data_IF_781989939532
#
_entry.id   IF_781989939532
#
_cell.length_a   1.000
_cell.length_b   1.000
_cell.length_c   1.000
_cell.angle_alpha   90.00
_cell.angle_beta   90.00
_cell.angle_gamma   90.00
#
_symmetry.space_group_name_H-M   'P 1'
#
loop_
_entity.id
_entity.type
_entity.pdbx_description
1 polymer ?
#
# COMPACT_ATOMS: atom_id res chain seq x y z
N UNK A 1 0.40 47.45 20.63
CA UNK A 1 1.23 48.08 19.20
C UNK A 1 2.33 46.94 18.58
N UNK A 2 1.44 46.07 18.33
CA UNK A 2 2.15 44.68 17.88
C UNK A 2 2.83 44.87 16.71
N UNK A 3 4.05 44.36 16.04
CA UNK A 3 4.53 45.09 15.27
C UNK A 3 4.62 44.00 14.29
N UNK A 4 3.68 43.74 13.19
CA UNK A 4 3.37 42.49 12.20
C UNK A 4 5.01 41.98 11.56
N UNK A 5 4.98 41.12 11.68
CA UNK A 5 6.24 40.25 11.23
C UNK A 5 5.99 40.19 9.69
N UNK A 6 7.01 41.28 8.50
CA UNK A 6 6.94 40.92 7.45
C UNK A 6 7.59 39.29 6.66
N UNK A 7 6.82 38.60 6.62
CA UNK A 7 7.24 37.53 5.70
C UNK A 7 8.12 37.46 4.37
N UNK A 8 9.51 37.58 4.09
CA UNK A 8 10.01 37.72 2.75
C UNK A 8 9.18 36.91 2.11
N UNK A 9 8.85 37.56 1.18
CA UNK A 9 8.28 37.24 -0.39
C UNK A 9 9.32 36.55 -0.50
N UNK A 10 9.13 35.39 -1.64
CA UNK A 10 9.90 34.84 -2.39
C UNK A 10 10.12 35.69 -3.54
N UNK A 11 10.78 36.22 -4.72
CA UNK A 11 10.47 37.00 -5.43
C UNK A 11 10.54 36.30 -6.80
N UNK A 12 9.05 36.41 -7.22
CA UNK A 12 7.92 36.15 -8.04
C UNK A 12 8.59 36.23 -9.50
N UNK A 13 8.96 35.50 -10.25
CA UNK A 13 9.20 36.81 -11.80
C UNK A 13 8.38 36.91 -12.36
N UNK A 14 7.77 38.19 -12.25
CA UNK A 14 6.33 38.40 -12.48
C UNK A 14 6.75 39.16 -13.92
N UNK A 15 6.19 38.33 -15.28
CA UNK A 15 6.27 39.31 -16.22
C UNK A 15 5.76 40.83 -16.85
N UNK A 16 6.57 42.16 -16.83
CA UNK A 16 6.38 43.08 -17.35
C UNK A 16 5.45 43.04 -18.53
N UNK A 17 5.76 42.37 -19.58
CA UNK A 17 5.24 42.62 -21.10
C UNK A 17 4.69 40.97 -21.38
N UNK A 18 4.06 41.38 -22.94
CA UNK A 18 3.54 40.08 -23.20
C UNK A 18 4.09 38.91 -23.66
N UNK A 19 5.41 39.54 -24.56
CA UNK A 19 6.22 39.06 -24.83
C UNK A 19 7.47 37.92 -23.90
N UNK A 20 7.63 38.57 -22.94
CA UNK A 20 8.50 37.85 -21.80
C UNK A 20 7.24 36.78 -21.23
N UNK A 21 5.87 37.14 -21.00
CA UNK A 21 4.89 35.98 -20.60
C UNK A 21 4.97 34.78 -21.73
N UNK A 22 4.67 35.31 -22.93
CA UNK A 22 4.89 33.92 -23.79
C UNK A 22 6.00 33.07 -23.82
N UNK A 23 7.49 33.95 -23.68
CA UNK A 23 8.81 33.11 -23.58
C UNK A 23 8.78 32.48 -21.86
N UNK A 24 8.16 33.08 -20.93
CA UNK A 24 8.23 31.80 -19.48
C UNK A 24 7.04 30.43 -20.37
N UNK A 25 5.87 31.22 -20.71
CA UNK A 25 5.11 29.40 -21.10
C UNK A 25 5.59 28.91 -21.99
N UNK A 26 6.45 29.26 -22.36
CA UNK A 26 7.05 28.41 -23.47
C UNK A 26 8.36 27.55 -22.84
N UNK A 27 8.57 28.51 -21.73
CA UNK A 27 10.21 28.03 -21.19
C UNK A 27 9.52 26.99 -20.00
N UNK A 28 8.62 27.33 -19.53
CA UNK A 28 7.53 26.22 -18.53
C UNK A 28 7.27 24.70 -19.08
N UNK A 29 6.92 24.93 -20.48
CA UNK A 29 6.41 23.89 -21.33
C UNK A 29 7.42 22.69 -21.77
N UNK A 30 8.47 23.55 -21.96
CA UNK A 30 10.00 22.73 -22.00
C UNK A 30 10.52 21.84 -20.34
N UNK A 31 10.07 22.70 -19.73
CA UNK A 31 10.60 22.41 -18.49
C UNK A 31 9.83 20.83 -18.19
N UNK A 32 8.16 21.53 -18.25
CA UNK A 32 7.43 20.29 -18.16
C UNK A 32 7.97 18.64 -18.53
N UNK A 33 7.80 18.69 -20.44
CA UNK A 33 8.55 17.92 -20.66
C UNK A 33 10.08 17.06 -20.25
N UNK A 34 10.56 18.43 -19.92
CA UNK A 34 12.09 17.23 -19.15
C UNK A 34 11.58 16.43 -17.90
N UNK A 35 10.71 16.84 -17.16
CA UNK A 35 10.24 16.84 -15.80
C UNK A 35 9.23 15.25 -16.26
N UNK A 36 8.56 15.15 -17.45
CA UNK A 36 8.09 13.98 -17.35
C UNK A 36 8.79 13.04 -18.39
N UNK A 37 10.04 13.25 -18.78
CA UNK A 37 11.02 12.24 -19.39
C UNK A 37 11.72 11.98 -18.54
N UNK A 38 12.00 12.41 -17.07
CA UNK A 38 12.88 12.44 -15.94
C UNK A 38 11.97 10.85 -15.57
N UNK A 39 10.47 11.39 -15.05
CA UNK A 39 9.31 10.59 -14.32
C UNK A 39 9.42 9.17 -15.36
N UNK A 40 9.25 9.38 -16.12
CA UNK A 40 9.35 7.91 -17.46
C UNK A 40 10.60 7.72 -17.33
N UNK A 41 11.62 8.08 -17.75
CA UNK A 41 13.04 7.22 -17.03
C UNK A 41 13.16 6.43 -16.08
N UNK A 42 12.65 6.88 -14.92
CA UNK A 42 12.44 6.65 -13.71
C UNK A 42 11.54 5.23 -13.20
N UNK A 43 10.15 5.84 -13.85
CA UNK A 43 9.01 4.32 -13.55
C UNK A 43 9.50 3.45 -14.52
N UNK A 44 10.24 3.66 -15.57
CA UNK A 44 10.72 2.37 -16.49
C UNK A 44 11.28 1.43 -15.40
N UNK A 45 12.81 2.09 -15.09
CA UNK A 45 13.94 1.02 -14.25
C UNK A 45 13.54 0.71 -12.68
N UNK A 46 12.05 1.09 -11.99
CA UNK A 46 11.44 0.70 -11.21
C UNK A 46 10.52 -0.65 -11.33
N UNK A 47 9.83 -0.48 -12.55
CA UNK A 47 9.54 -1.44 -12.77
C UNK A 47 9.82 -2.64 -13.69
N UNK A 48 11.33 -2.55 -14.25
CA UNK A 48 12.33 -3.41 -14.31
C UNK A 48 12.83 -4.18 -13.04
N UNK A 49 13.02 -3.44 -12.27
CA UNK A 49 13.66 -3.71 -11.00
C UNK A 49 12.55 -4.46 -10.30
N UNK A 50 11.61 -4.00 -10.43
CA UNK A 50 10.82 -5.21 -10.22
C UNK A 50 10.34 -6.31 -10.64
N UNK A 51 10.27 -6.14 -11.79
CA UNK A 51 9.86 -7.56 -12.48
C UNK A 51 11.53 -8.47 -12.32
N UNK A 52 12.48 -8.21 -12.04
CA UNK A 52 13.60 -8.70 -12.01
C UNK A 52 13.89 -9.06 -10.54
N UNK A 53 13.26 -8.46 -9.48
CA UNK A 53 13.18 -8.68 -7.81
C UNK A 53 12.07 -9.86 -8.07
N UNK A 54 11.08 -9.69 -8.24
CA UNK A 54 9.91 -10.94 -8.87
C UNK A 54 10.26 -12.07 -9.16
N UNK A 55 10.81 -12.04 -10.35
CA UNK A 55 11.57 -13.39 -10.98
C UNK A 55 12.34 -14.57 -10.05
N UNK A 56 12.90 -13.52 -9.20
CA UNK A 56 14.07 -14.30 -8.25
C UNK A 56 12.92 -14.45 -6.52
N UNK A 57 12.10 -14.01 -6.38
CA UNK A 57 11.33 -13.93 -5.68
C UNK A 57 10.25 -15.44 -5.84
N UNK A 58 10.10 -15.56 -7.00
CA UNK A 58 9.41 -16.64 -7.52
C UNK A 58 9.78 -17.91 -7.29
N UNK A 59 10.76 -18.57 -7.05
CA UNK A 59 10.99 -19.74 -6.72
C UNK A 59 10.73 -20.10 -5.31
N UNK A 60 11.11 -19.10 -4.49
CA UNK A 60 11.38 -18.72 -2.93
C UNK A 60 9.53 -18.74 -2.75
N UNK A 61 8.82 -18.07 -3.29
CA UNK A 61 7.62 -18.11 -2.95
C UNK A 61 7.06 -19.64 -2.94
N UNK A 62 7.14 -20.15 -4.05
CA UNK A 62 6.46 -21.21 -4.46
C UNK A 62 6.82 -22.24 -3.56
N UNK A 63 8.52 -22.62 -3.16
CA UNK A 63 8.57 -23.59 -2.24
C UNK A 63 7.88 -23.21 -0.85
N UNK A 64 7.70 -21.96 -0.78
CA UNK A 64 6.81 -21.41 0.26
C UNK A 64 5.16 -21.75 0.70
N UNK A 65 5.04 -21.74 -0.74
CA UNK A 65 3.75 -22.41 -0.58
C UNK A 65 3.04 -24.00 -0.63
N UNK A 66 4.21 -24.56 -1.39
CA UNK A 66 4.24 -25.99 -1.21
C UNK A 66 5.09 -26.62 0.32
N UNK A 67 5.85 -25.80 0.88
CA UNK A 67 5.98 -26.43 2.20
C UNK A 67 4.74 -26.01 3.54
N UNK A 68 4.16 -24.93 2.52
CA UNK A 68 2.95 -24.36 3.99
C UNK A 68 1.46 -25.43 3.70
N UNK A 69 1.58 -25.95 2.60
CA UNK A 69 0.50 -26.73 1.92
C UNK A 69 0.70 -28.20 2.46
N UNK A 70 1.76 -28.83 2.26
CA UNK A 70 2.69 -29.78 3.32
C UNK A 70 2.47 -29.85 4.62
N UNK A 71 2.23 -29.09 5.63
CA UNK A 71 2.75 -28.59 6.71
C UNK A 71 0.73 -28.46 7.20
N UNK A 72 0.34 -27.84 6.46
CA UNK A 72 -1.33 -28.01 6.39
C UNK A 72 -1.73 -29.13 6.51
N UNK A 73 -1.69 -30.22 5.37
CA UNK A 73 -2.39 -31.58 5.41
C UNK A 73 -1.82 -32.48 6.69
N UNK A 74 -0.67 -32.06 6.89
CA UNK A 74 -0.04 -33.01 7.57
C UNK A 74 -0.37 -32.72 9.16
N UNK A 75 -0.38 -30.90 9.40
CA UNK A 75 -1.45 -30.80 10.65
C UNK A 75 -2.56 -30.90 10.96
N UNK A 76 -3.76 -31.42 9.45
CA UNK A 76 -5.03 -31.71 9.32
C UNK A 76 -4.88 -33.16 9.99
N UNK A 77 -4.50 -33.87 9.34
CA UNK A 77 -4.10 -35.35 9.43
C UNK A 77 -4.31 -35.96 11.06
N UNK A 78 -3.22 -34.48 11.86
CA UNK A 78 -2.37 -35.29 13.14
C UNK A 78 -3.04 -34.22 14.03
N UNK A 79 -3.80 -33.61 13.37
CA UNK A 79 -5.27 -32.70 14.71
C UNK A 79 -5.33 -33.41 16.28
N UNK A 80 -5.66 -34.59 15.97
CA UNK A 80 -6.05 -35.62 17.37
C UNK A 80 -4.95 -36.04 18.20
N UNK A 81 -3.53 -35.92 17.37
CA UNK A 81 -2.66 -36.15 18.32
C UNK A 81 -1.67 -34.77 18.71
N UNK A 82 -1.72 -34.05 17.94
CA UNK A 82 -0.96 -32.71 18.27
C UNK A 82 -1.83 -31.75 19.51
N UNK A 83 -3.00 -31.99 19.42
CA UNK A 83 -4.29 -30.61 19.78
C UNK A 83 -4.57 -31.83 21.30
N UNK A 84 -4.68 -32.93 21.66
CA UNK A 84 -5.52 -33.98 22.31
C UNK A 84 -7.06 -33.67 22.69
N UNK A 85 -7.38 -32.85 21.32
CA UNK A 85 -8.74 -32.24 21.27
C UNK A 85 -8.88 -31.22 22.15
N UNK A 86 -7.91 -30.58 22.20
CA UNK A 86 -7.90 -29.59 24.12
C UNK A 86 -8.09 -28.19 23.38
N UNK A 87 -6.85 -27.99 22.14
CA UNK A 87 -6.58 -26.61 21.95
C UNK A 87 -6.30 -26.63 20.35
N UNK A 88 -6.92 -25.08 20.23
CA UNK A 88 -7.15 -24.98 18.93
C UNK A 88 -5.76 -24.11 18.27
N UNK A 89 -4.58 -24.48 18.93
CA UNK A 89 -3.51 -24.05 18.33
C UNK A 89 -2.25 -25.37 19.06
N UNK A 90 -1.25 -25.42 17.92
CA UNK A 90 0.06 -25.67 18.48
C UNK A 90 1.61 -25.19 18.25
N UNK A 91 2.22 -25.28 19.31
CA UNK A 91 3.41 -24.84 19.51
C UNK A 91 4.52 -25.77 18.93
N UNK A 92 5.59 -25.41 17.76
CA UNK A 92 6.57 -26.15 17.03
C UNK A 92 7.85 -25.75 17.61
N UNK A 93 7.74 -24.50 18.58
CA UNK A 93 9.08 -24.05 19.09
C UNK A 93 9.76 -22.84 18.35
N UNK A 94 9.47 -22.93 16.62
CA UNK A 94 9.87 -22.24 15.58
C UNK A 94 8.97 -21.49 14.97
N UNK A 95 7.63 -22.07 15.20
CA UNK A 95 5.91 -21.18 14.97
C UNK A 95 4.82 -21.71 15.30
N UNK A 96 3.99 -21.18 15.44
CA UNK A 96 2.37 -21.43 15.63
C UNK A 96 1.84 -21.61 14.63
N UNK A 97 0.99 -22.98 14.42
CA UNK A 97 -0.25 -23.29 13.81
C UNK A 97 -1.71 -23.18 14.46
N UNK A 98 -2.26 -22.30 14.32
CA UNK A 98 -3.62 -22.38 14.53
C UNK A 98 -4.87 -22.62 13.36
N UNK A 99 -5.93 -23.60 13.98
CA UNK A 99 -6.99 -24.10 12.83
C UNK A 99 -7.84 -23.35 12.53
N UNK A 100 -7.72 -21.75 13.31
CA UNK A 100 -8.38 -20.99 13.47
C UNK A 100 -8.32 -19.77 13.29
N UNK A 101 -8.73 -18.60 12.45
CA UNK A 101 -8.18 -17.31 12.53
C UNK A 101 -9.32 -16.50 13.00
N UNK A 102 -8.67 -15.79 14.14
CA UNK A 102 -10.34 -15.04 14.66
C UNK A 102 -9.89 -13.51 14.01
N UNK A 103 -11.54 -13.38 13.52
CA UNK A 103 -11.86 -12.59 12.37
C UNK A 103 -10.61 -11.03 12.92
N UNK A 104 -10.10 -10.01 11.99
CA UNK A 104 -10.01 -8.84 12.84
C UNK A 104 -11.02 -8.25 13.08
N UNK A 105 -10.49 -7.62 14.63
CA UNK A 105 -12.04 -6.86 14.80
C UNK A 105 -11.53 -5.26 14.77
N UNK A 106 -12.66 -4.73 13.84
CA UNK A 106 -13.18 -3.53 13.83
C UNK A 106 -13.73 -2.77 14.59
N UNK A 107 -12.91 -2.03 15.08
CA UNK A 107 -13.83 -0.91 15.60
C UNK A 107 -14.30 0.15 15.24
N UNK A 108 -15.45 0.78 16.06
CA UNK A 108 -16.26 1.81 15.14
C UNK A 108 -17.21 1.50 14.12
N UNK A 109 -17.46 0.00 13.87
CA UNK A 109 -18.15 -0.34 12.58
C UNK A 109 -19.94 -0.96 13.68
N UNK A 110 -21.26 -0.53 13.27
CA UNK A 110 -22.24 -1.08 14.36
C UNK A 110 -22.52 -2.20 13.20
N UNK A 111 -22.91 -3.34 14.57
CA UNK A 111 -22.88 -4.90 14.32
C UNK A 111 -24.03 -5.33 13.91
N UNK A 112 -25.09 -4.27 13.97
CA UNK A 112 -26.25 -4.66 13.24
C UNK A 112 -25.94 -4.55 11.18
N UNK A 113 -26.84 -5.68 10.85
CA UNK A 113 -26.43 -5.42 9.43
C UNK A 113 -27.28 -4.00 8.91
N UNK A 114 -28.24 -3.82 9.22
CA UNK A 114 -28.84 -2.89 8.71
C UNK A 114 -28.12 -1.32 8.40
N UNK A 115 -27.58 -1.16 9.96
CA UNK A 115 -26.84 0.01 10.21
C UNK A 115 -25.36 -0.31 9.17
N UNK A 116 -24.76 -1.06 9.33
CA UNK A 116 -23.54 -1.90 8.08
C UNK A 116 -23.81 -1.23 6.56
N UNK A 117 -25.28 -1.38 6.47
CA UNK A 117 -25.67 -1.47 5.34
C UNK A 117 -25.91 0.06 4.47
N UNK A 118 -26.66 0.87 5.80
CA UNK A 118 -26.39 2.08 5.99
C UNK A 118 -25.23 3.17 5.92
N UNK A 119 -24.19 2.67 6.25
CA UNK A 119 -22.89 2.99 6.93
C UNK A 119 -22.17 2.75 5.29
N UNK A 120 -22.37 1.62 4.33
CA UNK A 120 -22.04 1.35 3.54
C UNK A 120 -22.43 2.31 2.35
N UNK A 121 -23.54 2.20 2.14
CA UNK A 121 -24.46 3.33 1.44
C UNK A 121 -23.87 4.72 1.83
N UNK A 122 -23.49 5.18 2.51
CA UNK A 122 -23.25 6.46 2.86
C UNK A 122 -21.54 7.25 2.91
N UNK A 123 -21.23 6.04 3.00
CA UNK A 123 -19.14 6.40 2.37
C UNK A 123 -19.29 6.07 0.71
N UNK A 124 -20.07 5.32 0.12
CA UNK A 124 -20.44 5.25 -1.41
C UNK A 124 -20.80 6.48 -1.88
N UNK A 125 -21.64 7.26 -1.43
CA UNK A 125 -22.32 8.84 -1.67
C UNK A 125 -21.37 9.85 -1.63
N UNK A 126 -20.10 9.79 -0.65
CA UNK A 126 -19.14 10.83 -0.48
C UNK A 126 -17.66 10.82 -1.14
N UNK A 127 -17.66 9.05 -1.25
CA UNK A 127 -16.45 9.26 -2.63
C UNK A 127 -17.03 9.37 -3.95
#
# INVERSE_FOLDING_TARGET
MAKGTKTKAATVCVPQTRDEATAQIAAIGKLQRELEEITTKMNLKLAATKEAAELRAAPAKAEIEDLTEGLRVYCDANREALTKGKVKFFDFGTGVVRWRQTKPAVRGVPRDADKLAALIAAIREKA
#
